data_IF_653506217274
#
_entry.id   IF_653506217274
#
_cell.length_a   1.000
_cell.length_b   1.000
_cell.length_c   1.000
_cell.angle_alpha   90.00
_cell.angle_beta   90.00
_cell.angle_gamma   90.00
#
_symmetry.space_group_name_H-M   'P 1'
#
loop_
_entity.id
_entity.type
_entity.pdbx_description
1 polymer ?
#
# COMPACT_ATOMS: atom_id res chain seq x y z
N UNK A 1 -105.03 12.50 -6.26
CA UNK A 1 -105.93 11.60 -5.88
C UNK A 1 -104.37 10.29 -6.61
N UNK A 2 -104.03 9.46 -5.64
CA UNK A 2 -103.39 9.17 -4.39
C UNK A 2 -102.12 8.87 -4.22
N UNK A 3 -100.83 9.47 -3.70
CA UNK A 3 -100.11 8.86 -2.58
C UNK A 3 -100.69 8.14 -1.62
N UNK A 4 -100.21 7.69 -0.90
CA UNK A 4 -98.13 7.67 -0.63
C UNK A 4 -97.31 6.76 -0.15
N UNK A 5 -96.12 6.71 0.37
CA UNK A 5 -95.24 6.44 1.36
C UNK A 5 -94.36 4.95 1.39
N UNK A 6 -93.07 5.09 1.26
CA UNK A 6 -91.96 4.24 2.05
C UNK A 6 -90.92 3.92 1.40
N UNK A 7 -89.25 4.10 1.58
CA UNK A 7 -88.75 4.77 2.98
C UNK A 7 -87.25 4.57 2.79
N UNK A 8 -86.72 5.71 3.06
CA UNK A 8 -85.03 5.91 3.79
C UNK A 8 -83.84 4.49 3.53
N UNK A 9 -82.92 4.95 3.41
CA UNK A 9 -81.38 4.46 3.35
C UNK A 9 -80.66 4.30 2.52
N UNK A 10 -79.32 4.23 2.04
CA UNK A 10 -78.36 5.16 2.88
C UNK A 10 -77.44 5.59 2.03
N UNK A 11 -76.91 6.74 2.59
CA UNK A 11 -75.47 7.23 1.62
C UNK A 11 -74.25 6.61 2.23
N UNK A 12 -73.45 6.01 1.59
CA UNK A 12 -71.90 5.79 1.93
C UNK A 12 -70.96 5.93 1.01
N UNK A 13 -70.22 6.83 0.60
CA UNK A 13 -68.78 7.20 -0.09
C UNK A 13 -68.05 5.85 0.21
N UNK A 14 -67.97 5.24 0.06
CA UNK A 14 -66.60 4.17 0.15
C UNK A 14 -65.13 4.03 -0.42
N UNK A 15 -64.07 5.71 -0.44
CA UNK A 15 -62.89 5.85 -0.39
C UNK A 15 -62.08 5.16 0.47
N UNK A 16 -61.79 3.98 0.24
CA UNK A 16 -61.27 3.12 1.41
C UNK A 16 -59.67 2.71 1.09
N UNK A 17 -58.86 3.58 0.68
CA UNK A 17 -57.44 3.65 1.07
C UNK A 17 -57.10 3.84 2.34
N UNK A 18 -56.47 2.84 2.65
CA UNK A 18 -55.97 2.91 4.02
C UNK A 18 -55.47 1.46 4.50
N UNK A 19 -54.65 0.94 3.46
CA UNK A 19 -53.18 0.23 3.92
C UNK A 19 -52.41 1.22 5.09
N UNK A 20 -52.89 1.14 6.29
CA UNK A 20 -52.02 1.78 7.08
C UNK A 20 -50.90 0.64 7.60
N UNK A 21 -49.68 0.17 6.81
CA UNK A 21 -48.63 -0.50 7.15
C UNK A 21 -48.64 0.13 8.64
N UNK A 22 -47.98 -0.92 9.47
CA UNK A 22 -47.71 -0.96 10.73
C UNK A 22 -46.54 0.07 11.07
N UNK A 23 -46.38 0.98 12.15
CA UNK A 23 -45.05 1.65 12.20
C UNK A 23 -44.01 1.19 12.35
N UNK A 24 -44.04 -0.16 12.64
CA UNK A 24 -42.87 -1.36 12.31
C UNK A 24 -42.47 -1.63 11.11
N UNK A 25 -43.44 -1.67 10.01
CA UNK A 25 -43.43 -2.00 8.94
C UNK A 25 -42.73 -0.88 7.56
N UNK A 26 -43.16 0.31 8.76
CA UNK A 26 -42.33 1.33 7.91
C UNK A 26 -41.44 1.88 8.55
N UNK A 27 -41.20 1.51 9.53
CA UNK A 27 -39.69 1.87 10.23
C UNK A 27 -38.74 0.80 9.78
N UNK A 28 -39.56 -0.68 9.41
CA UNK A 28 -38.38 -1.76 8.49
C UNK A 28 -38.22 -1.52 7.26
N UNK A 29 -39.27 -0.89 6.89
CA UNK A 29 -38.81 -0.36 5.12
C UNK A 29 -37.86 0.95 5.13
N UNK A 30 -37.53 1.71 5.70
CA UNK A 30 -36.77 2.43 5.81
C UNK A 30 -35.43 2.17 6.38
N UNK A 31 -35.50 1.56 7.42
CA UNK A 31 -34.14 0.42 7.50
C UNK A 31 -33.48 -0.47 5.78
N UNK A 32 -34.19 -0.95 5.77
CA UNK A 32 -34.03 -1.67 4.66
C UNK A 32 -33.94 -0.81 3.10
N UNK A 33 -34.26 0.46 2.98
CA UNK A 33 -33.68 1.52 1.81
C UNK A 33 -32.48 1.71 2.24
N UNK A 34 -31.98 2.13 3.63
CA UNK A 34 -30.41 3.26 4.73
C UNK A 34 -29.83 1.85 3.81
N UNK A 35 -30.30 0.77 4.43
CA UNK A 35 -29.39 -0.66 4.11
C UNK A 35 -28.99 -0.42 3.06
N UNK A 36 -29.46 -0.67 1.83
CA UNK A 36 -28.83 -1.00 0.37
C UNK A 36 -28.66 0.71 0.13
N UNK A 37 -28.49 2.08 0.81
CA UNK A 37 -28.10 2.85 0.67
C UNK A 37 -26.32 2.79 0.70
N UNK A 38 -25.88 2.41 2.07
CA UNK A 38 -24.76 1.82 2.47
C UNK A 38 -23.90 0.90 1.94
N UNK A 39 -24.92 0.02 1.17
CA UNK A 39 -24.11 -1.21 0.35
C UNK A 39 -23.75 -0.66 -0.79
N UNK A 40 -24.47 0.18 -1.43
CA UNK A 40 -23.97 0.99 -3.05
C UNK A 40 -23.03 1.63 -2.61
N UNK A 41 -22.79 2.57 -1.41
CA UNK A 41 -21.86 3.51 -1.60
C UNK A 41 -20.63 2.53 -0.81
N UNK A 42 -20.95 1.33 0.08
CA UNK A 42 -19.83 0.75 -0.13
C UNK A 42 -18.74 -0.05 -0.82
N UNK A 43 -20.09 -0.15 -1.97
CA UNK A 43 -19.33 -1.25 -3.16
C UNK A 43 -18.72 0.02 -3.90
N UNK A 44 -18.76 1.16 -3.90
CA UNK A 44 -17.96 2.47 -4.67
C UNK A 44 -17.00 2.29 -3.78
N UNK A 45 -16.95 2.46 -2.64
CA UNK A 45 -15.62 3.01 -2.34
C UNK A 45 -14.66 1.56 -2.76
N UNK A 46 -14.94 0.87 -2.37
CA UNK A 46 -14.55 -0.84 -2.48
C UNK A 46 -13.60 -1.07 -3.54
N UNK A 47 -14.41 -0.03 -4.87
CA UNK A 47 -13.57 -0.40 -6.36
C UNK A 47 -12.84 0.84 -6.51
N UNK A 48 -13.22 1.93 -5.91
CA UNK A 48 -11.91 2.64 -6.01
C UNK A 48 -10.69 2.77 -5.20
N UNK A 49 -10.94 1.76 -4.10
CA UNK A 49 -9.34 1.10 -3.39
C UNK A 49 -8.97 0.22 -3.80
N UNK A 50 -9.98 -0.77 -4.59
CA UNK A 50 -9.19 -1.81 -5.72
C UNK A 50 -8.62 -1.01 -6.75
N UNK A 51 -8.68 0.16 -7.32
CA UNK A 51 -8.45 1.13 -8.57
C UNK A 51 -6.65 1.16 -8.24
N UNK A 52 -6.74 1.80 -7.06
CA UNK A 52 -5.34 2.70 -6.34
C UNK A 52 -4.36 1.07 -5.80
N UNK A 53 -5.08 -0.43 -5.45
CA UNK A 53 -4.33 -1.70 -4.68
C UNK A 53 -4.40 -2.45 -6.41
N UNK A 54 -4.25 -2.04 -7.35
CA UNK A 54 -3.75 -2.77 -8.58
C UNK A 54 -2.60 -3.99 -8.09
N UNK A 55 -3.06 -4.94 -7.49
CA UNK A 55 -2.72 -5.92 -7.40
C UNK A 55 -2.94 -7.03 -8.68
N UNK A 56 -1.60 -7.08 -9.33
CA UNK A 56 -1.99 -8.10 -10.87
C UNK A 56 -2.37 -9.47 -10.49
N UNK A 57 -2.15 -10.23 -11.80
CA UNK A 57 -2.66 -11.33 -11.20
C UNK A 57 -1.55 -12.39 -10.78
N UNK A 58 -0.42 -11.84 -10.71
CA UNK A 58 1.21 -12.66 -10.27
C UNK A 58 1.80 -12.39 -9.82
N UNK A 59 0.37 -11.33 -8.15
CA UNK A 59 0.29 -10.94 -7.29
C UNK A 59 1.21 -9.66 -7.35
N UNK A 60 1.70 -9.09 -7.93
CA UNK A 60 2.78 -7.98 -8.27
C UNK A 60 1.51 -6.87 -7.72
N UNK A 61 1.90 -5.63 -6.84
CA UNK A 61 1.37 -4.85 -6.43
C UNK A 61 1.97 -3.50 -6.99
N UNK A 62 1.05 -3.01 -7.78
CA UNK A 62 1.61 -1.73 -8.20
C UNK A 62 1.50 -0.49 -7.52
N UNK A 63 2.59 0.09 -7.20
CA UNK A 63 2.10 1.59 -6.25
C UNK A 63 2.44 2.82 -7.45
N UNK A 64 1.46 3.59 -7.43
CA UNK A 64 1.82 4.84 -8.32
C UNK A 64 2.70 5.69 -7.87
N UNK A 65 3.27 6.25 -9.22
CA UNK A 65 4.65 7.29 -8.80
C UNK A 65 4.58 8.10 -7.94
N UNK A 66 3.51 8.56 -7.27
CA UNK A 66 3.28 9.93 -6.41
C UNK A 66 2.97 9.09 -5.03
N UNK A 67 3.23 7.98 -4.89
CA UNK A 67 2.28 7.49 -3.42
C UNK A 67 3.87 7.69 -2.68
N UNK A 68 3.75 8.05 -1.72
CA UNK A 68 4.96 7.75 -0.18
C UNK A 68 4.32 6.51 0.50
N UNK A 69 5.43 5.73 0.53
CA UNK A 69 5.33 4.87 2.14
C UNK A 69 6.23 5.06 2.71
N UNK A 70 5.39 5.31 3.58
CA UNK A 70 6.22 6.05 5.12
C UNK A 70 5.87 4.62 6.20
N UNK A 71 6.39 4.20 7.28
CA UNK A 71 5.83 3.36 8.37
C UNK A 71 5.96 4.25 9.20
N UNK A 72 6.28 5.38 9.60
CA UNK A 72 5.58 6.43 9.99
C UNK A 72 6.71 6.61 11.93
N UNK A 73 6.70 6.82 12.99
CA UNK A 73 7.42 6.80 14.25
C UNK A 73 6.93 5.89 14.84
N UNK A 74 7.75 3.94 14.58
CA UNK A 74 7.71 3.33 15.82
C UNK A 74 8.34 2.12 15.14
N UNK A 75 9.24 1.53 16.20
CA UNK A 75 9.47 0.27 16.23
C UNK A 75 10.23 -0.64 15.21
N UNK A 76 10.94 -1.43 15.22
CA UNK A 76 11.84 -1.97 13.84
C UNK A 76 10.73 -2.90 13.14
N UNK A 77 11.02 -2.74 11.93
CA UNK A 77 10.33 -2.78 10.90
C UNK A 77 10.85 -3.54 9.56
N UNK A 78 10.65 -5.07 10.03
CA UNK A 78 11.70 -6.53 9.17
C UNK A 78 10.68 -6.56 8.16
N UNK A 79 11.55 -6.12 6.92
CA UNK A 79 11.11 -7.25 5.87
C UNK A 79 11.64 -8.16 5.08
N UNK A 80 11.28 -9.43 5.14
CA UNK A 80 12.08 -10.95 5.12
C UNK A 80 11.29 -10.85 3.44
N UNK A 81 12.00 -11.58 2.65
CA UNK A 81 11.13 -11.72 0.98
C UNK A 81 11.55 -12.77 0.46
N UNK A 82 12.32 -13.93 1.42
CA UNK A 82 12.17 -15.41 1.15
C UNK A 82 12.95 -16.16 -0.28
N UNK A 83 13.54 -14.86 -0.87
CA UNK A 83 13.70 -15.12 -2.32
C UNK A 83 15.15 -13.65 -2.50
N UNK A 84 14.98 -13.27 -3.91
CA UNK A 84 15.42 -12.40 -4.24
C UNK A 84 14.59 -11.07 -4.28
N UNK A 85 15.55 -9.87 -3.75
CA UNK A 85 15.21 -8.72 -3.87
C UNK A 85 15.76 -8.01 -5.01
N UNK A 86 15.25 -7.24 -5.51
CA UNK A 86 15.69 -6.51 -6.78
C UNK A 86 14.93 -4.90 -6.94
N UNK A 87 15.92 -4.26 -6.45
CA UNK A 87 15.49 -2.45 -6.84
C UNK A 87 15.77 -1.81 -7.76
N UNK A 88 15.13 -1.45 -8.72
CA UNK A 88 15.41 -1.14 -10.03
C UNK A 88 15.09 0.67 -9.90
N UNK A 89 15.57 1.75 -9.90
CA UNK A 89 15.83 3.16 -9.95
C UNK A 89 16.16 3.97 -11.24
N UNK A 90 15.06 4.73 -11.73
CA UNK A 90 15.10 5.29 -13.20
C UNK A 90 16.52 6.96 -12.72
N UNK A 91 16.89 7.14 -11.33
CA UNK A 91 16.94 8.12 -11.10
C UNK A 91 18.28 8.17 -9.99
N UNK A 92 17.57 7.84 -8.48
CA UNK A 92 18.56 8.16 -7.77
C UNK A 92 17.69 7.04 -6.64
N UNK A 93 18.29 6.34 -5.92
CA UNK A 93 18.14 5.33 -4.56
C UNK A 93 19.25 6.20 -3.68
N UNK A 94 18.13 6.63 -2.97
CA UNK A 94 18.65 7.28 -1.08
C UNK A 94 18.46 6.68 -0.30
N UNK A 95 20.19 6.00 0.61
CA UNK A 95 19.46 5.19 1.98
C UNK A 95 20.26 6.03 2.88
N UNK A 96 19.56 6.79 3.77
CA UNK A 96 20.26 7.47 4.82
C UNK A 96 20.03 6.35 6.26
N UNK A 97 20.75 6.91 7.05
CA UNK A 97 21.14 5.92 8.27
C UNK A 97 21.74 6.83 9.43
N UNK A 98 20.52 7.50 10.59
CA UNK A 98 20.55 8.38 11.14
C UNK A 98 21.97 8.10 12.82
N UNK A 99 22.07 6.38 12.24
CA UNK A 99 22.87 5.91 13.49
C UNK A 99 24.02 5.12 12.67
N UNK A 100 23.19 4.26 11.97
CA UNK A 100 24.78 3.51 11.31
C UNK A 100 23.34 2.64 10.39
N UNK A 101 24.00 2.07 9.11
CA UNK A 101 24.00 1.67 8.06
C UNK A 101 24.13 0.02 8.03
N UNK A 102 24.10 -1.57 8.16
CA UNK A 102 24.92 -2.46 8.12
C UNK A 102 24.16 -3.22 7.29
N UNK A 103 25.47 -3.76 6.00
CA UNK A 103 25.35 -4.81 5.02
C UNK A 103 26.01 -5.67 4.94
N UNK A 104 25.57 -6.84 4.87
CA UNK A 104 26.02 -8.06 5.20
C UNK A 104 25.37 -9.05 4.05
N UNK A 105 26.69 -9.61 3.60
CA UNK A 105 26.54 -11.24 2.35
C UNK A 105 27.25 -11.63 2.61
N UNK A 106 26.98 -13.35 2.76
CA UNK A 106 27.60 -14.28 2.33
C UNK A 106 28.45 -14.96 1.96
N UNK A 107 28.49 -14.50 0.69
CA UNK A 107 29.33 -14.64 -0.76
C UNK A 107 29.92 -13.90 -0.83
N UNK A 108 29.32 -12.54 -0.96
CA UNK A 108 29.83 -11.74 -2.09
C UNK A 108 29.36 -9.91 -2.13
N UNK A 109 29.44 -9.05 -1.61
CA UNK A 109 29.54 -7.70 -2.04
C UNK A 109 30.09 -7.10 -3.09
N UNK A 110 29.31 -6.31 -3.56
CA UNK A 110 29.45 -5.23 -4.94
C UNK A 110 29.16 -4.18 -5.35
N UNK A 111 29.79 -3.17 -5.00
CA UNK A 111 29.61 -1.73 -5.53
C UNK A 111 30.13 -1.22 -6.37
N UNK A 112 29.53 -0.94 -7.56
CA UNK A 112 29.51 -1.27 -8.62
C UNK A 112 29.16 0.37 -9.33
N UNK A 113 30.21 1.23 -10.23
CA UNK A 113 29.72 2.53 -10.53
C UNK A 113 30.39 2.49 -12.41
N UNK A 114 29.86 2.09 -12.99
CA UNK A 114 30.20 1.88 -14.40
C UNK A 114 31.46 1.10 -14.12
N UNK A 115 33.13 1.44 -14.34
CA UNK A 115 34.17 0.70 -14.23
C UNK A 115 34.99 0.93 -13.17
N UNK A 116 34.25 1.27 -12.32
CA UNK A 116 34.80 1.51 -10.95
C UNK A 116 33.80 0.50 -9.93
N UNK A 117 34.47 -0.61 -9.20
CA UNK A 117 33.80 -1.37 -7.97
C UNK A 117 34.94 -1.55 -7.33
N UNK A 118 34.08 -1.97 -5.84
CA UNK A 118 34.35 -2.06 -4.48
C UNK A 118 34.20 -3.53 -4.34
N UNK A 119 34.61 -5.03 -4.23
CA UNK A 119 34.43 -6.21 -4.53
C UNK A 119 34.53 -6.68 -3.25
N UNK A 120 34.05 -7.30 -2.06
CA UNK A 120 34.33 -8.12 -0.86
C UNK A 120 33.86 -9.36 -1.18
N UNK A 121 34.42 -10.30 -1.02
CA UNK A 121 34.40 -11.87 -0.59
C UNK A 121 34.38 -12.61 0.55
N UNK A 122 33.48 -13.60 0.25
CA UNK A 122 33.38 -14.74 1.58
C UNK A 122 35.48 -15.69 2.03
N UNK A 123 35.55 -15.32 1.37
CA UNK A 123 36.97 -15.50 1.63
C UNK A 123 38.05 -14.29 2.81
N UNK A 124 37.62 -13.29 2.50
CA UNK A 124 38.30 -11.90 3.47
C UNK A 124 38.87 -10.92 2.06
N UNK A 125 38.74 -11.80 0.74
CA UNK A 125 39.35 -10.59 -0.15
C UNK A 125 38.60 -9.27 -0.39
N UNK A 126 39.39 -7.75 -0.44
CA UNK A 126 39.06 -7.02 -0.81
C UNK A 126 39.96 -6.43 -1.82
N UNK A 127 38.57 -6.22 -3.11
CA UNK A 127 39.22 -5.90 -3.97
C UNK A 127 39.16 -3.82 -4.12
N UNK A 128 39.98 -3.09 -4.93
CA UNK A 128 39.04 -2.13 -5.38
C UNK A 128 39.80 -1.41 -6.30
N UNK A 129 38.76 -1.35 -7.50
CA UNK A 129 39.60 -1.09 -8.26
C UNK A 129 38.75 0.53 -9.56
N UNK A 130 39.66 1.20 -10.23
CA UNK A 130 38.61 2.37 -11.00
C UNK A 130 40.31 2.87 -11.24
N UNK A 131 39.82 4.21 -12.16
CA UNK A 131 40.90 4.79 -12.71
C UNK A 131 41.68 5.61 -12.35
N UNK A 132 41.12 6.37 -11.12
CA UNK A 132 42.13 6.86 -9.75
C UNK A 132 41.35 6.22 -8.54
N UNK A 133 42.33 6.18 -7.44
CA UNK A 133 42.06 6.04 -6.17
C UNK A 133 42.71 6.76 -5.59
N UNK A 134 41.87 7.82 -4.96
CA UNK A 134 42.53 8.70 -3.78
C UNK A 134 42.25 8.46 -2.51
N UNK A 135 43.18 8.15 -1.97
CA UNK A 135 43.01 7.82 -0.30
C UNK A 135 43.20 9.23 0.44
N UNK A 136 42.52 9.56 1.24
CA UNK A 136 43.11 10.97 2.48
C UNK A 136 42.33 10.25 3.70
N UNK A 137 43.58 10.16 4.62
CA UNK A 137 43.33 10.73 6.12
C UNK A 137 43.58 12.05 6.66
N UNK A 138 42.80 12.47 7.46
CA UNK A 138 42.98 13.86 8.81
C UNK A 138 44.05 13.41 9.68
N UNK A 139 43.98 12.32 10.11
CA UNK A 139 44.92 12.29 10.70
C UNK A 139 46.40 10.80 9.79
N UNK A 140 46.32 9.88 10.34
CA UNK A 140 47.12 8.80 9.54
C UNK A 140 46.27 7.95 8.68
N UNK A 141 46.89 7.48 7.61
CA UNK A 141 46.91 6.34 6.75
C UNK A 141 47.48 5.21 7.26
N UNK A 142 47.58 3.78 7.59
CA UNK A 142 47.94 2.70 8.14
C UNK A 142 47.72 1.97 7.60
N UNK A 143 48.84 1.10 6.35
CA UNK A 143 48.47 -0.10 5.86
C UNK A 143 49.92 -1.12 6.56
N UNK A 144 49.22 -2.07 6.78
CA UNK A 144 49.86 -3.56 6.93
C UNK A 144 49.45 -4.17 5.93
N UNK A 145 50.53 -5.10 5.33
CA UNK A 145 50.44 -6.50 5.00
C UNK A 145 51.56 -6.97 4.93
N UNK A 146 51.72 -8.41 5.17
CA UNK A 146 53.22 -8.90 5.26
C UNK A 146 53.96 -8.69 3.69
N UNK A 147 53.60 -8.26 3.09
CA UNK A 147 54.56 -7.60 1.99
C UNK A 147 53.16 -6.29 0.94
N UNK A 148 54.16 -5.22 0.65
CA UNK A 148 53.17 -4.55 0.07
C UNK A 148 54.07 -3.81 -1.09
N UNK A 149 53.17 -3.77 -2.05
CA UNK A 149 54.02 -3.80 -3.40
C UNK A 149 53.29 -2.06 -4.17
N UNK A 150 54.24 -1.57 -4.27
CA UNK A 150 53.95 0.14 -4.84
C UNK A 150 55.10 0.17 -5.81
N UNK A 151 54.17 0.11 -7.60
CA UNK A 151 54.82 0.45 -9.32
C UNK A 151 54.41 1.80 -9.16
#
# INVERSE_FOLDING_TARGET
>A
MNTPRSAIIATLLGLSITGVASAADIANSSRDEDLQKQIIQLRKELNELKSLMQREADGTLRVPSDMQVDRGIATPAVRDTGGDLNINTRKNLIIDGGKRVVITANDQLVLQSGRAAITMSKNGNISISGADIQVKGTSDVVIKGSKVNQN
#
